data_IF_161577023514
#
_entry.id   IF_161577023514
#
_cell.length_a   1.000
_cell.length_b   1.000
_cell.length_c   1.000
_cell.angle_alpha   90.00
_cell.angle_beta   90.00
_cell.angle_gamma   90.00
#
_symmetry.space_group_name_H-M   'P 1'
#
loop_
_entity.id
_entity.type
_entity.pdbx_description
1 polymer ?
#
# COMPACT_ATOMS: atom_id res chain seq x y z
N UNK A 1 -7.82 8.93 -4.40
CA UNK A 1 -6.35 8.32 -5.70
C UNK A 1 -5.52 9.60 -5.74
N UNK A 2 -4.59 9.38 -5.56
CA UNK A 2 -3.28 10.41 -5.77
C UNK A 2 -2.56 10.03 -7.76
N UNK A 3 -2.77 10.76 -8.59
CA UNK A 3 -2.71 10.51 -9.72
C UNK A 3 -1.70 11.55 -10.36
N UNK A 4 -1.20 12.72 -9.78
CA UNK A 4 -0.28 13.75 -10.46
C UNK A 4 -1.53 14.44 -11.88
N UNK A 5 -0.64 14.58 -12.65
CA UNK A 5 -1.08 15.40 -14.03
C UNK A 5 -1.92 14.91 -14.58
N UNK A 6 -2.69 13.34 -14.26
CA UNK A 6 -3.87 12.45 -14.98
C UNK A 6 -5.19 13.07 -14.16
N UNK A 7 -5.27 13.58 -12.77
CA UNK A 7 -6.48 14.17 -12.03
C UNK A 7 -7.51 14.66 -12.73
N UNK A 8 -7.37 15.48 -13.84
CA UNK A 8 -8.23 16.05 -14.65
C UNK A 8 -9.30 15.12 -15.76
N UNK A 9 -8.69 14.82 -16.25
CA UNK A 9 -9.06 13.81 -17.05
C UNK A 9 -9.95 12.91 -16.51
N UNK A 10 -9.41 12.14 -15.21
CA UNK A 10 -9.96 11.30 -14.32
C UNK A 10 -11.11 11.79 -13.48
N UNK A 11 -11.07 13.16 -13.25
CA UNK A 11 -12.45 13.80 -12.43
C UNK A 11 -13.21 13.87 -13.59
N UNK A 12 -13.23 14.26 -15.14
CA UNK A 12 -14.25 14.37 -16.04
C UNK A 12 -15.18 13.23 -15.92
N UNK A 13 -14.08 12.22 -16.09
CA UNK A 13 -14.63 10.48 -16.34
C UNK A 13 -15.78 10.43 -15.08
N UNK A 14 -15.50 10.69 -13.82
CA UNK A 14 -16.23 10.43 -12.51
C UNK A 14 -17.12 11.31 -12.36
N UNK A 15 -17.62 12.71 -13.19
CA UNK A 15 -18.69 13.23 -13.31
C UNK A 15 -19.56 12.58 -14.47
N UNK A 16 -19.13 12.82 -15.59
CA UNK A 16 -19.37 11.90 -16.36
C UNK A 16 -20.72 10.65 -16.23
N UNK A 17 -19.55 9.66 -15.66
CA UNK A 17 -20.32 8.65 -15.12
C UNK A 17 -20.73 8.12 -13.87
N UNK A 18 -21.14 9.45 -12.94
CA UNK A 18 -22.08 9.59 -11.66
C UNK A 18 -21.58 9.27 -10.77
N UNK A 19 -19.81 8.65 -11.09
CA UNK A 19 -19.59 7.83 -9.60
C UNK A 19 -19.09 8.97 -8.11
N UNK A 20 -20.25 8.40 -7.11
CA UNK A 20 -19.87 9.61 -5.91
C UNK A 20 -18.90 9.13 -4.69
N UNK A 21 -18.02 7.86 -4.84
CA UNK A 21 -17.32 7.17 -4.43
C UNK A 21 -15.76 6.86 -4.59
N UNK A 22 -15.22 7.89 -5.34
CA UNK A 22 -13.96 8.33 -5.64
C UNK A 22 -13.55 9.34 -5.33
N UNK A 23 -12.35 9.88 -4.66
CA UNK A 23 -11.60 11.15 -4.90
C UNK A 23 -10.37 11.15 -5.18
N UNK A 24 -10.20 12.11 -6.36
CA UNK A 24 -9.25 12.09 -6.91
C UNK A 24 -8.34 13.25 -6.77
N UNK A 25 -7.13 13.21 -6.85
CA UNK A 25 -6.46 14.77 -6.70
C UNK A 25 -4.67 14.45 -7.03
N UNK A 26 -4.47 15.81 -7.05
CA UNK A 26 -2.77 15.83 -7.93
C UNK A 26 -2.14 15.39 -6.40
N UNK A 27 -2.39 16.04 -5.63
CA UNK A 27 -1.99 15.33 -3.98
C UNK A 27 -2.53 15.45 -3.31
N UNK A 28 -2.13 13.81 -2.37
CA UNK A 28 -2.65 13.69 -1.17
C UNK A 28 -1.76 13.81 0.02
N UNK A 29 -2.04 14.20 1.14
CA UNK A 29 -1.31 14.01 2.42
C UNK A 29 -1.15 12.60 3.09
N UNK A 30 -0.42 11.85 2.58
CA UNK A 30 -0.35 10.40 2.38
C UNK A 30 -0.62 9.93 4.08
N UNK A 31 0.52 10.55 4.75
CA UNK A 31 0.50 9.77 6.44
C UNK A 31 -0.82 10.14 6.35
N UNK A 32 -1.66 11.17 6.61
CA UNK A 32 -2.88 11.52 6.99
C UNK A 32 -4.54 10.66 6.90
N UNK A 33 -3.99 10.71 5.24
CA UNK A 33 -5.16 9.36 4.86
C UNK A 33 -4.91 7.91 4.98
N UNK A 34 -3.48 7.45 5.16
CA UNK A 34 -3.17 6.34 5.70
C UNK A 34 -3.30 5.87 7.35
N UNK A 35 -3.79 6.79 8.17
CA UNK A 35 -4.55 6.86 9.25
C UNK A 35 -5.81 6.30 9.58
N UNK A 36 -6.04 6.55 8.27
CA UNK A 36 -8.28 6.46 8.11
C UNK A 36 -8.21 5.41 7.04
N UNK A 37 -6.94 4.76 6.65
CA UNK A 37 -7.25 3.75 5.19
C UNK A 37 -7.15 2.29 5.85
N UNK A 38 -8.28 1.12 5.41
CA UNK A 38 -8.30 0.01 5.50
C UNK A 38 -7.52 -0.69 4.56
N UNK A 39 -7.34 -0.29 3.45
CA UNK A 39 -6.20 -1.54 2.46
C UNK A 39 -5.32 0.04 1.68
N UNK A 40 -4.21 -0.07 1.54
CA UNK A 40 -3.34 0.76 0.80
C UNK A 40 -2.84 0.26 -0.44
N UNK A 41 -3.57 0.87 -1.82
CA UNK A 41 -2.59 0.21 -3.15
C UNK A 41 -1.62 1.25 -3.39
N UNK A 42 -0.45 0.41 -3.92
CA UNK A 42 0.93 1.14 -3.79
C UNK A 42 1.41 0.30 -5.41
N UNK A 43 2.56 1.13 -5.85
CA UNK A 43 3.83 0.65 -6.31
C UNK A 43 4.69 -0.05 -5.69
N UNK A 44 4.68 0.11 -4.54
CA UNK A 44 5.33 -0.62 -3.44
C UNK A 44 7.62 0.20 -3.48
N UNK A 45 6.99 1.46 -3.46
CA UNK A 45 8.09 2.74 -3.14
C UNK A 45 8.87 1.99 -1.71
N UNK A 46 9.35 1.87 -1.37
CA UNK A 46 10.45 2.19 0.21
C UNK A 46 10.05 3.15 0.90
N UNK A 47 9.61 3.97 0.83
CA UNK A 47 8.76 5.25 1.96
C UNK A 47 7.53 4.68 1.50
N UNK A 48 6.83 4.85 0.88
CA UNK A 48 5.33 3.91 0.96
C UNK A 48 5.39 3.17 1.81
N UNK A 49 5.91 1.75 1.77
CA UNK A 49 5.72 0.75 2.32
C UNK A 49 6.02 1.75 3.44
N UNK A 50 7.14 1.60 4.60
CA UNK A 50 7.26 2.25 5.43
C UNK A 50 6.11 2.82 6.27
N UNK A 51 5.62 4.08 6.10
CA UNK A 51 4.83 4.88 6.13
C UNK A 51 2.77 3.81 6.27
N UNK A 52 2.56 3.09 5.37
CA UNK A 52 1.68 2.04 5.50
C UNK A 52 2.17 1.09 6.83
N UNK A 53 3.31 0.68 6.70
CA UNK A 53 3.32 0.14 8.12
C UNK A 53 3.62 0.60 9.32
N UNK A 54 3.67 1.68 9.31
CA UNK A 54 4.16 2.34 10.58
C UNK A 54 2.55 2.56 11.14
N UNK A 55 1.46 3.05 9.64
CA UNK A 55 -0.10 3.24 10.19
C UNK A 55 -0.44 1.77 10.40
N UNK A 56 0.14 0.47 10.07
CA UNK A 56 -0.57 -0.64 10.28
C UNK A 56 -1.68 -1.31 8.89
N UNK A 57 -1.13 -0.49 8.19
CA UNK A 57 -2.45 -0.58 6.50
C UNK A 57 -1.68 -1.61 6.34
N UNK A 58 -3.07 -2.74 5.73
CA UNK A 58 -2.07 -3.66 4.57
C UNK A 58 -2.07 -3.53 3.12
N UNK A 59 -1.07 -4.02 2.44
CA UNK A 59 -0.98 -3.43 1.34
C UNK A 59 -0.90 -3.94 -0.08
N UNK A 60 -1.98 -3.96 -1.14
CA UNK A 60 -1.81 -4.53 -2.18
C UNK A 60 -0.28 -3.52 -2.97
N UNK A 61 -0.05 -4.42 -3.44
CA UNK A 61 1.40 -3.74 -4.45
C UNK A 61 1.43 -4.00 -5.94
N UNK A 62 1.20 -3.14 -6.66
CA UNK A 62 1.64 -3.31 -8.38
C UNK A 62 2.50 -2.59 -8.59
N UNK A 63 3.43 -3.44 -8.64
CA UNK A 63 4.88 -3.12 -9.55
C UNK A 63 5.01 -2.40 -10.25
N UNK A 64 5.68 -1.68 -10.71
CA UNK A 64 6.48 -0.85 -11.57
C UNK A 64 7.98 -1.10 -11.98
N UNK A 65 8.65 -1.78 -11.33
CA UNK A 65 9.98 -1.53 -11.09
C UNK A 65 10.63 -2.70 -10.71
N UNK A 66 11.87 -3.49 -11.02
CA UNK A 66 12.69 -4.21 -10.36
C UNK A 66 12.46 -4.46 -8.64
N UNK A 67 12.86 -3.63 -7.91
CA UNK A 67 12.82 -2.77 -6.73
C UNK A 67 11.89 -3.26 -6.04
N UNK A 68 11.01 -2.58 -6.75
CA UNK A 68 8.96 -2.35 -6.21
C UNK A 68 9.07 -4.09 -6.18
N UNK A 69 8.86 -4.85 -7.38
CA UNK A 69 9.02 -6.46 -7.23
C UNK A 69 9.29 -6.98 -6.06
N UNK A 70 10.73 -6.75 -5.56
CA UNK A 70 11.40 -7.39 -4.66
C UNK A 70 10.76 -7.45 -3.26
N UNK A 71 10.52 -5.98 -2.96
CA UNK A 71 9.34 -4.92 -2.01
C UNK A 71 8.05 -6.26 -2.05
N UNK A 72 7.59 -6.01 -2.83
CA UNK A 72 6.33 -7.05 -2.77
C UNK A 72 6.20 -8.17 -2.63
N UNK A 73 7.57 -9.07 -3.45
CA UNK A 73 7.53 -10.54 -2.65
C UNK A 73 8.23 -10.08 -0.95
N UNK A 74 8.66 -9.53 -0.78
CA UNK A 74 9.38 -9.58 0.81
C UNK A 74 7.83 -9.39 1.86
N UNK A 75 6.86 -8.19 1.38
CA UNK A 75 5.59 -8.74 2.01
C UNK A 75 4.86 -9.44 1.78
N UNK A 76 4.77 -9.98 1.06
CA UNK A 76 3.86 -11.31 0.83
C UNK A 76 4.53 -12.81 1.64
N UNK A 77 5.77 -12.70 1.81
CA UNK A 77 6.74 -13.68 2.54
C UNK A 77 6.13 -13.53 4.05
N UNK A 78 6.35 -12.33 4.50
CA UNK A 78 6.00 -11.79 5.66
C UNK A 78 4.38 -11.46 6.27
N UNK A 79 3.41 -12.01 4.99
CA UNK A 79 2.25 -12.03 4.81
C UNK A 79 1.29 -11.15 5.49
N UNK A 80 2.13 -9.50 5.39
CA UNK A 80 1.89 -8.50 5.65
C UNK A 80 1.31 -7.34 4.55
N UNK A 81 1.22 -8.40 3.13
CA UNK A 81 0.54 -7.48 1.47
C UNK A 81 0.51 -8.72 0.92
N UNK A 82 -0.36 -8.07 -0.15
CA UNK A 82 -0.21 -9.08 -1.50
C UNK A 82 0.34 -8.05 -2.84
N UNK A 83 0.58 -9.02 -3.55
CA UNK A 83 1.25 -8.12 -5.18
C UNK A 83 0.58 -8.63 -6.32
N UNK A 84 0.17 -7.82 -7.13
CA UNK A 84 -0.64 -8.21 -8.14
C UNK A 84 0.59 -7.50 -9.39
N UNK A 85 0.59 -8.35 -10.26
CA UNK A 85 1.53 -8.37 -11.35
C UNK A 85 0.56 -7.82 -12.82
N UNK A 86 -0.79 -7.76 -12.61
CA UNK A 86 -2.21 -7.39 -14.22
C UNK A 86 -3.01 -6.77 -13.54
N UNK A 87 -3.13 -5.86 -13.93
CA UNK A 87 -4.35 -5.08 -13.02
C UNK A 87 -5.45 -5.32 -14.07
N UNK A 88 -5.08 -6.07 -15.60
CA UNK A 88 -6.53 -6.83 -16.98
C UNK A 88 -7.39 -8.21 -15.69
N UNK A 89 -7.17 -8.18 -14.18
CA UNK A 89 -7.73 -9.49 -14.07
C UNK A 89 -8.48 -9.09 -13.08
N UNK A 90 -9.73 -8.29 -13.46
CA UNK A 90 -10.50 -7.53 -12.16
C UNK A 90 -10.95 -8.65 -10.82
N UNK A 91 -10.82 -9.82 -11.18
CA UNK A 91 -11.99 -11.08 -10.00
C UNK A 91 -10.45 -11.66 -9.26
N UNK A 92 -9.24 -11.46 -9.81
CA UNK A 92 -7.52 -11.37 -9.23
C UNK A 92 -7.67 -10.42 -8.01
N UNK A 93 -7.63 -8.83 -8.29
CA UNK A 93 -7.66 -7.95 -7.54
C UNK A 93 -8.56 -7.20 -6.77
N UNK A 94 -10.02 -8.15 -6.85
CA UNK A 94 -11.20 -7.67 -6.07
C UNK A 94 -10.79 -9.28 -4.97
N UNK A 95 -10.63 -10.18 -5.14
CA UNK A 95 -10.27 -11.53 -4.25
C UNK A 95 -8.86 -10.99 -2.99
N UNK A 96 -8.33 -10.28 -3.90
CA UNK A 96 -6.62 -10.15 -2.69
C UNK A 96 -7.19 -8.57 -1.96
N UNK A 97 -8.06 -7.99 -2.80
CA UNK A 97 -8.45 -6.56 -1.89
C UNK A 97 -9.41 -7.40 -0.28
N UNK A 98 -10.21 -8.30 -1.01
CA UNK A 98 -11.32 -9.10 0.05
C UNK A 98 -10.60 -9.24 0.88
N UNK A 99 -9.44 -10.40 0.89
CA UNK A 99 -7.84 -10.64 1.64
C UNK A 99 -8.05 -9.98 2.10
N UNK A 100 -7.39 -8.87 2.04
CA UNK A 100 -6.60 -8.02 2.81
C UNK A 100 -7.69 -7.03 3.86
N UNK A 101 -8.84 -6.80 3.35
CA UNK A 101 -9.87 -6.34 3.95
C UNK A 101 -10.55 -7.06 5.32
N UNK A 102 -10.40 -8.62 5.01
CA UNK A 102 -10.93 -9.29 6.43
C UNK A 102 -9.65 -9.71 7.02
N UNK A 103 -8.49 -9.35 6.67
CA UNK A 103 -7.32 -9.03 7.70
C UNK A 103 -6.99 -10.61 7.78
N UNK A 104 -6.97 -11.48 6.47
CA UNK A 104 -6.43 -12.54 6.52
C UNK A 104 -4.96 -12.60 6.27
N UNK A 105 -4.60 -12.06 6.97
CA UNK A 105 -3.24 -11.52 6.91
C UNK A 105 -2.08 -11.70 8.44
N UNK A 106 -0.81 -11.80 8.39
CA UNK A 106 -0.17 -11.82 9.74
C UNK A 106 -0.19 -10.78 10.40
N UNK A 107 -1.35 -10.45 11.14
CA UNK A 107 -1.75 -9.04 11.65
C UNK A 107 -0.43 -9.10 12.68
N UNK A 108 0.11 -10.13 13.22
CA UNK A 108 0.82 -9.69 14.80
C UNK A 108 2.38 -9.12 14.05
N UNK A 109 2.66 -9.98 12.76
CA UNK A 109 3.69 -9.92 11.92
C UNK A 109 4.06 -8.32 11.69
N UNK A 110 2.74 -7.59 11.38
CA UNK A 110 2.48 -6.30 10.98
C UNK A 110 2.71 -5.27 12.09
N UNK A 111 2.22 -6.08 13.35
CA UNK A 111 2.21 -4.71 14.28
C UNK A 111 3.47 -4.96 15.14
N UNK A 112 3.99 -6.24 15.25
CA UNK A 112 5.83 -6.03 15.78
C UNK A 112 6.51 -5.27 14.98
N UNK A 113 6.50 -5.27 13.16
CA UNK A 113 7.31 -4.49 12.79
C UNK A 113 7.23 -2.96 13.10
N UNK A 114 5.74 -2.61 13.21
CA UNK A 114 5.10 -1.43 13.47
C UNK A 114 5.70 -0.83 14.55
N UNK A 115 5.42 -1.63 15.60
CA UNK A 115 5.85 -0.91 16.76
C UNK A 115 7.16 -1.20 16.63
N UNK A 116 8.16 -1.92 16.32
CA UNK A 116 9.75 -1.43 16.28
C UNK A 116 10.43 -0.13 15.80
N UNK A 117 9.78 0.05 14.41
CA UNK A 117 9.78 1.23 13.52
C UNK A 117 9.09 2.45 14.01
N UNK A 118 8.57 2.36 15.35
CA UNK A 118 7.91 3.60 15.80
C UNK A 118 8.85 3.92 17.39
N UNK A 119 9.37 2.43 18.05
CA UNK A 119 10.51 2.48 18.76
C UNK A 119 11.88 2.98 18.28
N UNK A 120 12.18 3.30 17.46
CA UNK A 120 13.29 3.46 16.56
C UNK A 120 13.57 4.54 16.28
N UNK A 121 12.93 5.79 16.88
CA UNK A 121 13.05 6.94 16.35
C UNK A 121 13.18 7.84 15.02
N UNK A 122 12.13 6.85 14.29
CA UNK A 122 12.54 7.65 12.59
C UNK A 122 13.59 6.81 11.86
N UNK A 123 14.22 6.44 12.69
CA UNK A 123 15.49 5.81 11.76
C UNK A 123 15.28 4.34 10.54
N UNK A 124 14.48 5.01 9.29
CA UNK A 124 14.05 4.13 8.70
C UNK A 124 14.81 3.25 7.84
N UNK A 125 16.21 3.52 8.04
CA UNK A 125 17.49 3.06 7.52
C UNK A 125 17.62 1.43 7.93
N UNK A 126 17.65 1.22 9.21
CA UNK A 126 18.07 0.17 10.22
C UNK A 126 16.50 -0.77 10.00
N UNK A 127 15.61 -0.40 9.52
CA UNK A 127 14.24 -0.97 9.44
C UNK A 127 14.21 -1.97 8.43
N UNK A 128 15.15 -1.29 6.98
CA UNK A 128 15.50 -2.46 5.64
C UNK A 128 16.37 -3.31 6.01
N UNK A 129 17.35 -2.86 6.71
CA UNK A 129 18.42 -4.12 7.61
C UNK A 129 17.72 -5.19 8.22
N UNK A 130 16.65 -4.38 9.19
CA UNK A 130 16.18 -5.72 10.09
C UNK A 130 15.30 -6.75 9.17
N UNK A 131 14.65 -6.09 8.06
CA UNK A 131 13.61 -6.97 6.87
C UNK A 131 14.65 -7.88 6.36
N UNK A 132 15.63 -6.94 6.02
CA UNK A 132 16.67 -8.12 5.05
C UNK A 132 17.87 -9.36 5.66
N UNK A 133 17.84 -8.92 6.76
CA UNK A 133 19.07 -9.51 7.55
C UNK A 133 18.16 -10.44 8.41
N UNK A 134 16.99 -10.90 8.67
CA UNK A 134 16.46 -11.29 9.51
C UNK A 134 15.53 -12.97 8.19
#
# INVERSE_FOLDING_TARGET
>A
MAVGKFSEPLNNYIRENKINNIYISSFIPQKLILSKTDVFITSGGHNSILEAIYYKVPMLITPISSEQRMNGLLLEELGIGETTYSLNKNASISSQINKLLRKQLNVNKLNEISNDLRNQNNNFKSMWDYIYDN
#
